data_IF_153498131462
#
_entry.id   IF_153498131462
#
_cell.length_a   1.000
_cell.length_b   1.000
_cell.length_c   1.000
_cell.angle_alpha   90.00
_cell.angle_beta   90.00
_cell.angle_gamma   90.00
#
_symmetry.space_group_name_H-M   'P 1'
#
loop_
_entity.id
_entity.type
_entity.pdbx_description
1 polymer ?
#
# COMPACT_ATOMS: atom_id res chain seq x y z
N UNK A 1 58.07 12.23 -1.97
CA UNK A 1 57.96 12.93 -1.19
C UNK A 1 56.34 13.23 -1.63
N UNK A 2 55.49 11.95 -1.45
CA UNK A 2 54.11 11.90 -1.88
C UNK A 2 53.38 12.25 -0.51
N UNK A 3 52.64 13.31 -0.50
CA UNK A 3 51.32 13.85 0.47
C UNK A 3 50.26 12.61 -0.13
N UNK A 4 50.00 11.41 1.25
CA UNK A 4 48.89 11.37 1.15
C UNK A 4 47.75 12.19 1.71
N UNK A 5 46.99 12.95 1.52
CA UNK A 5 45.52 13.41 1.51
C UNK A 5 44.60 12.38 2.37
N UNK A 6 44.83 12.02 3.73
CA UNK A 6 43.56 11.26 4.43
C UNK A 6 42.16 12.47 4.48
N UNK A 7 41.62 11.40 3.63
CA UNK A 7 39.94 12.32 3.68
C UNK A 7 39.23 11.47 4.87
N UNK A 8 39.11 12.55 5.76
CA UNK A 8 38.40 12.63 7.22
C UNK A 8 36.75 12.82 6.68
N UNK A 9 36.70 11.28 6.10
CA UNK A 9 35.18 11.07 6.66
C UNK A 9 34.59 11.40 7.77
N UNK A 10 33.53 12.30 8.12
CA UNK A 10 32.95 12.56 9.71
C UNK A 10 31.83 11.63 9.80
N UNK A 11 32.50 10.07 10.37
CA UNK A 11 31.15 9.77 10.29
C UNK A 11 30.70 9.84 11.91
N UNK A 12 29.44 10.67 11.40
CA UNK A 12 28.61 10.50 12.83
C UNK A 12 28.19 9.79 14.00
N UNK A 13 28.96 10.18 15.05
CA UNK A 13 29.15 8.67 16.37
C UNK A 13 27.58 8.09 15.91
N UNK A 14 27.31 6.60 15.99
CA UNK A 14 26.13 6.30 15.94
C UNK A 14 25.72 5.76 17.43
N UNK A 15 25.09 6.22 18.34
CA UNK A 15 24.49 5.62 19.18
C UNK A 15 23.16 5.05 18.79
N UNK A 16 23.71 3.18 18.85
CA UNK A 16 22.55 3.17 18.42
C UNK A 16 21.46 2.67 19.50
N UNK A 17 20.29 2.47 19.30
CA UNK A 17 18.67 2.30 19.76
C UNK A 17 19.22 1.05 20.53
N UNK A 18 18.91 1.10 21.76
CA UNK A 18 18.64 -0.52 22.53
C UNK A 18 17.75 -1.04 22.01
N UNK A 19 18.26 -2.36 21.60
CA UNK A 19 17.46 -3.78 21.23
C UNK A 19 15.97 -3.64 22.59
N UNK A 20 15.05 -3.39 21.73
CA UNK A 20 13.68 -3.24 22.57
C UNK A 20 12.62 -4.75 22.48
N UNK A 21 12.73 -5.21 21.45
CA UNK A 21 12.21 -6.55 21.39
C UNK A 21 12.85 -8.06 20.74
N UNK A 22 12.28 -8.74 20.59
CA UNK A 22 12.83 -9.97 19.87
C UNK A 22 11.76 -10.53 18.55
N UNK A 23 12.13 -10.64 17.17
CA UNK A 23 11.37 -11.74 16.28
C UNK A 23 11.03 -12.85 17.01
N UNK A 24 10.24 -13.25 16.29
CA UNK A 24 9.82 -15.09 16.04
C UNK A 24 11.15 -15.24 15.91
N UNK A 25 11.63 -14.75 14.62
CA UNK A 25 13.09 -15.97 14.34
C UNK A 25 14.24 -15.42 15.17
N UNK A 26 14.14 -15.20 16.18
CA UNK A 26 14.93 -14.68 16.99
C UNK A 26 16.00 -13.49 16.88
N UNK A 27 15.65 -12.88 15.75
CA UNK A 27 16.26 -11.07 15.14
C UNK A 27 15.84 -10.33 16.31
N UNK A 28 16.98 -9.21 16.81
CA UNK A 28 16.85 -8.53 17.55
C UNK A 28 15.78 -7.27 16.54
N UNK A 29 15.02 -6.35 17.16
CA UNK A 29 14.24 -5.32 17.11
C UNK A 29 15.12 -4.11 17.85
N UNK A 30 15.09 -2.89 17.11
CA UNK A 30 15.75 -1.47 17.60
C UNK A 30 14.49 -0.70 17.98
N UNK A 31 12.87 -0.88 17.71
CA UNK A 31 12.09 0.26 17.59
C UNK A 31 11.46 -0.95 17.77
N UNK A 32 9.88 -0.22 17.91
CA UNK A 32 8.36 -1.12 18.87
C UNK A 32 7.98 -1.60 17.66
N UNK A 33 7.54 -2.83 17.58
CA UNK A 33 6.84 -3.40 16.12
C UNK A 33 5.52 -2.97 15.91
N UNK A 34 5.28 -2.36 14.65
CA UNK A 34 3.79 -2.04 14.22
C UNK A 34 4.19 -0.43 14.63
N UNK A 35 5.15 -0.12 14.81
CA UNK A 35 5.36 1.90 15.16
C UNK A 35 6.70 2.28 13.92
N UNK A 36 6.45 3.62 13.78
CA UNK A 36 7.74 4.08 13.54
C UNK A 36 8.12 5.08 14.20
N UNK A 37 9.30 4.33 15.31
CA UNK A 37 10.10 5.47 16.44
C UNK A 37 10.86 6.35 15.29
N UNK A 38 10.01 7.69 16.19
CA UNK A 38 10.90 8.82 15.73
C UNK A 38 11.31 9.69 16.52
N UNK A 39 13.06 10.16 16.47
CA UNK A 39 13.42 10.92 17.57
C UNK A 39 14.29 12.30 17.15
N UNK A 40 15.26 12.78 17.80
CA UNK A 40 15.39 13.75 17.47
C UNK A 40 14.70 15.08 17.06
N UNK A 41 13.60 14.91 18.28
CA UNK A 41 12.45 15.72 18.17
C UNK A 41 11.57 16.12 16.42
N UNK A 42 11.60 14.73 15.48
CA UNK A 42 11.19 14.23 14.85
C UNK A 42 12.07 15.06 12.95
N UNK A 43 12.97 14.82 13.53
CA UNK A 43 14.50 14.80 12.75
C UNK A 43 14.75 13.70 11.81
N UNK A 44 14.67 12.08 12.93
CA UNK A 44 15.16 11.03 12.58
C UNK A 44 14.13 9.67 12.90
N UNK A 45 13.65 8.90 12.55
CA UNK A 45 12.82 7.78 12.47
C UNK A 45 14.23 6.55 13.02
N UNK A 46 13.44 5.66 13.50
CA UNK A 46 14.40 4.22 13.92
C UNK A 46 14.82 3.26 12.94
N UNK A 47 15.37 2.62 12.43
CA UNK A 47 15.49 1.69 11.85
C UNK A 47 15.32 0.11 12.48
N UNK A 48 13.96 -0.42 12.43
CA UNK A 48 13.93 -1.29 13.41
C UNK A 48 14.93 -3.04 13.34
N UNK A 49 15.71 -2.81 11.98
CA UNK A 49 16.79 -3.84 11.84
C UNK A 49 18.29 -3.32 12.64
N UNK A 50 18.48 -2.28 12.60
CA UNK A 50 19.91 -2.17 13.19
C UNK A 50 19.67 -0.82 14.18
N UNK A 51 18.53 -0.30 14.81
CA UNK A 51 18.66 0.81 15.82
C UNK A 51 19.12 2.49 15.04
N UNK A 52 19.93 2.44 13.85
CA UNK A 52 20.16 3.89 12.96
C UNK A 52 19.33 4.77 13.04
N UNK A 53 19.52 5.69 13.62
CA UNK A 53 18.56 7.10 13.56
C UNK A 53 18.62 7.80 12.05
N UNK A 54 17.68 7.78 11.02
CA UNK A 54 17.66 8.24 9.77
C UNK A 54 16.55 9.22 10.03
N UNK A 55 17.24 10.06 8.82
CA UNK A 55 16.09 10.89 7.66
C UNK A 55 14.91 10.26 7.32
N UNK A 56 15.42 9.04 6.81
CA UNK A 56 14.44 8.00 6.54
C UNK A 56 14.92 6.60 6.02
N UNK A 57 13.91 5.60 6.78
CA UNK A 57 14.45 4.23 5.97
C UNK A 57 14.04 4.32 4.37
N UNK A 58 15.27 4.02 3.66
CA UNK A 58 15.25 4.61 2.09
C UNK A 58 14.98 3.29 1.19
N UNK A 59 14.93 2.82 0.32
CA UNK A 59 15.14 1.34 -0.52
C UNK A 59 16.68 1.14 -0.26
N UNK A 60 17.72 1.59 -0.35
CA UNK A 60 19.16 1.43 -0.29
C UNK A 60 19.28 0.93 1.09
N UNK A 61 18.92 1.47 2.19
CA UNK A 61 19.12 1.25 3.32
C UNK A 61 18.30 -0.44 3.33
N UNK A 62 16.86 -0.71 3.34
CA UNK A 62 16.56 -1.33 3.20
C UNK A 62 17.01 -2.64 2.94
N UNK A 63 17.71 -2.54 1.60
CA UNK A 63 18.28 -3.33 0.86
C UNK A 63 19.60 -3.88 1.22
N UNK A 64 20.26 -2.96 3.09
CA UNK A 64 21.44 -3.59 3.27
C UNK A 64 20.96 -4.75 4.34
N UNK A 65 19.68 -4.75 4.70
CA UNK A 65 19.33 -6.27 5.61
C UNK A 65 18.75 -6.90 4.73
N UNK A 66 19.08 -7.13 3.43
CA UNK A 66 18.12 -7.89 2.31
C UNK A 66 16.64 -7.79 2.22
N UNK A 67 16.19 -6.48 2.79
CA UNK A 67 14.86 -6.48 2.33
C UNK A 67 14.02 -5.34 1.37
N UNK A 68 12.98 -5.71 0.61
CA UNK A 68 12.14 -4.30 0.02
C UNK A 68 11.66 -3.25 1.23
N UNK A 69 11.51 -2.23 0.67
CA UNK A 69 10.51 -1.49 1.60
C UNK A 69 9.09 -2.16 1.69
N UNK A 70 8.98 -3.15 1.31
CA UNK A 70 6.86 -3.38 1.57
C UNK A 70 7.85 -4.83 2.65
N UNK A 71 8.60 -5.49 2.31
CA UNK A 71 8.96 -6.72 3.07
C UNK A 71 9.49 -5.93 4.46
N UNK A 72 10.27 -5.10 4.10
CA UNK A 72 10.70 -3.99 5.44
C UNK A 72 9.25 -3.36 6.41
N UNK A 73 7.98 -3.17 5.96
CA UNK A 73 6.85 -3.02 6.73
C UNK A 73 6.15 -4.07 7.28
N UNK A 74 5.96 -5.68 6.42
CA UNK A 74 5.65 -6.12 7.09
C UNK A 74 6.55 -7.24 7.82
N UNK A 75 7.78 -7.32 7.94
CA UNK A 75 8.45 -7.55 8.60
C UNK A 75 8.11 -7.60 10.14
N UNK A 76 8.43 -5.75 10.21
CA UNK A 76 7.98 -5.11 11.38
C UNK A 76 6.40 -4.56 11.77
N UNK A 77 5.51 -5.56 11.23
CA UNK A 77 4.07 -5.30 11.31
C UNK A 77 3.60 -3.71 11.30
N UNK A 78 4.94 -2.78 10.41
CA UNK A 78 4.52 -1.83 9.64
C UNK A 78 2.86 -1.75 8.85
N UNK A 79 1.94 -0.67 9.23
CA UNK A 79 0.89 -0.65 8.29
C UNK A 79 1.49 -0.10 6.79
N UNK A 80 0.48 -0.38 5.51
CA UNK A 80 1.13 0.04 4.16
C UNK A 80 1.44 1.47 4.58
N UNK A 81 0.44 2.23 4.80
CA UNK A 81 0.49 3.54 5.38
C UNK A 81 1.38 4.71 5.56
N UNK A 82 2.28 3.77 6.47
CA UNK A 82 3.13 4.59 7.67
C UNK A 82 3.90 4.89 6.87
N UNK A 83 4.27 6.33 6.96
CA UNK A 83 5.62 6.86 6.90
C UNK A 83 6.59 5.99 7.77
N UNK A 84 7.85 6.26 6.60
CA UNK A 84 8.98 5.54 6.65
C UNK A 84 10.02 6.47 7.01
N UNK A 85 9.63 8.14 6.47
CA UNK A 85 11.03 8.84 6.66
C UNK A 85 10.06 10.11 8.05
N UNK A 86 11.05 10.56 8.51
CA UNK A 86 11.26 11.22 9.73
C UNK A 86 9.72 12.85 9.28
N UNK A 87 9.23 13.46 10.44
CA UNK A 87 8.78 14.47 9.77
C UNK A 87 9.28 15.42 9.56
N UNK A 88 10.55 16.25 10.25
CA UNK A 88 11.37 17.05 9.42
C UNK A 88 11.25 17.06 7.94
N UNK A 89 12.16 15.65 7.40
CA UNK A 89 12.32 15.69 6.16
C UNK A 89 10.56 15.75 5.28
N UNK A 90 9.94 15.23 5.91
CA UNK A 90 8.25 15.40 4.93
C UNK A 90 8.11 16.80 5.24
N UNK A 91 8.02 17.67 5.66
CA UNK A 91 7.93 18.91 5.92
C UNK A 91 8.98 20.14 4.95
N UNK A 92 10.06 19.49 4.68
CA UNK A 92 11.27 20.06 3.83
C UNK A 92 11.11 19.80 2.53
N UNK A 93 10.48 18.24 2.58
CA UNK A 93 9.49 17.79 0.60
C UNK A 93 8.37 18.38 0.90
N UNK A 94 7.78 18.53 1.40
CA UNK A 94 6.36 19.04 1.26
C UNK A 94 6.39 20.82 1.04
N UNK A 95 7.36 21.68 1.30
CA UNK A 95 7.27 23.17 1.62
C UNK A 95 8.13 23.04 0.12
N UNK A 96 9.15 22.53 -0.40
CA UNK A 96 9.71 22.81 -1.70
C UNK A 96 8.71 21.79 -2.96
N UNK A 97 8.20 20.49 -2.93
CA UNK A 97 6.98 20.23 -3.44
C UNK A 97 6.19 21.63 -3.78
N UNK A 98 5.47 22.22 -2.91
CA UNK A 98 4.83 23.38 -2.92
C UNK A 98 5.63 24.75 -3.64
N UNK A 99 6.79 24.80 -3.47
CA UNK A 99 7.69 25.89 -4.36
C UNK A 99 7.90 25.39 -5.67
N UNK A 100 8.17 24.71 -5.90
CA UNK A 100 8.25 23.66 -7.18
C UNK A 100 7.03 23.92 -8.00
N UNK A 101 5.77 23.54 -7.28
CA UNK A 101 4.37 23.58 -7.90
C UNK A 101 4.34 25.24 -8.74
N UNK A 102 4.59 25.61 -7.07
CA UNK A 102 4.02 27.63 -7.71
C UNK A 102 5.23 28.21 -9.09
N UNK A 103 6.20 27.58 -8.69
CA UNK A 103 7.28 28.63 -9.71
C UNK A 103 7.82 27.78 -11.17
N UNK A 104 7.80 26.70 -11.34
CA UNK A 104 7.41 25.78 -12.73
C UNK A 104 5.94 25.52 -13.12
N UNK A 105 6.35 25.69 -14.23
CA UNK A 105 4.94 25.93 -15.36
C UNK A 105 5.11 24.63 -16.20
N UNK A 106 6.38 24.03 -16.00
CA UNK A 106 6.31 22.80 -16.82
C UNK A 106 6.42 21.59 -15.53
N UNK A 107 6.18 21.48 -14.54
CA UNK A 107 5.71 20.85 -13.51
C UNK A 107 4.27 20.46 -13.67
N UNK A 108 3.83 22.04 -13.95
CA UNK A 108 2.20 21.66 -13.76
C UNK A 108 1.50 21.22 -15.34
N UNK A 109 2.17 21.60 -16.18
CA UNK A 109 1.95 21.03 -17.40
C UNK A 109 1.92 19.72 -17.29
N UNK A 110 3.30 19.60 -17.62
CA UNK A 110 3.58 17.46 -17.25
C UNK A 110 2.84 16.95 -16.55
N UNK A 111 1.90 17.64 -15.16
CA UNK A 111 1.04 16.81 -14.91
C UNK A 111 -0.16 17.12 -14.87
N UNK A 112 -0.72 17.99 -15.81
CA UNK A 112 -1.66 17.65 -16.48
C UNK A 112 -2.17 16.85 -17.64
N UNK A 113 -0.91 16.71 -18.45
CA UNK A 113 -0.60 15.93 -19.27
C UNK A 113 -0.87 14.11 -18.81
N UNK A 114 -0.15 13.95 -17.72
CA UNK A 114 -0.56 12.79 -17.05
C UNK A 114 -1.58 12.42 -16.39
N UNK A 115 -2.40 13.15 -16.06
CA UNK A 115 -3.84 13.58 -15.70
C UNK A 115 -5.23 12.82 -16.72
N UNK A 116 -4.44 13.40 -18.00
CA UNK A 116 -5.28 13.32 -19.64
C UNK A 116 -5.05 12.12 -19.39
N UNK A 117 -3.96 11.32 -19.79
CA UNK A 117 -3.18 10.36 -19.98
C UNK A 117 -4.20 9.22 -18.80
N UNK A 118 -3.99 9.40 -17.91
CA UNK A 118 -4.92 8.66 -16.90
C UNK A 118 -6.47 8.34 -17.03
N UNK A 119 -7.05 9.94 -17.22
CA UNK A 119 -8.59 9.63 -17.34
C UNK A 119 -8.74 9.05 -18.94
N UNK A 120 -8.03 9.22 -19.75
CA UNK A 120 -8.45 8.47 -21.50
C UNK A 120 -8.27 6.73 -21.30
N UNK A 121 -7.21 6.35 -20.01
CA UNK A 121 -7.18 5.24 -19.97
C UNK A 121 -5.72 5.05 -20.89
N UNK A 122 -5.06 5.70 -21.35
CA UNK A 122 -3.64 5.45 -22.03
C UNK A 122 -2.79 5.24 -21.19
N UNK A 123 -2.81 5.46 -20.28
CA UNK A 123 -1.71 5.40 -19.15
C UNK A 123 -1.28 3.76 -18.74
N UNK A 124 -3.02 3.34 -19.20
CA UNK A 124 -2.58 1.88 -18.47
C UNK A 124 -2.51 1.15 -19.64
N UNK A 125 -2.80 1.45 -20.76
CA UNK A 125 -2.30 0.37 -22.06
C UNK A 125 -1.10 0.86 -21.84
N UNK A 126 -0.13 2.08 -21.99
CA UNK A 126 1.60 2.12 -22.02
C UNK A 126 1.61 1.23 -20.96
N UNK A 127 1.44 1.28 -19.37
CA UNK A 127 1.66 0.18 -19.05
C UNK A 127 1.00 -1.28 -18.82
N UNK A 128 0.66 -1.68 -19.39
CA UNK A 128 0.35 -2.97 -19.89
C UNK A 128 1.51 -3.35 -21.28
N UNK A 129 1.38 -2.52 -21.71
CA UNK A 129 2.57 -2.89 -23.29
C UNK A 129 4.01 -2.46 -22.54
N UNK A 130 4.40 -1.91 -21.61
CA UNK A 130 6.06 -1.86 -21.07
C UNK A 130 6.44 -3.10 -19.89
N UNK A 131 4.78 -3.77 -19.79
CA UNK A 131 5.38 -5.12 -19.20
C UNK A 131 5.42 -6.28 -19.67
N UNK A 132 6.61 -7.21 -19.14
CA UNK A 132 6.74 -8.69 -20.09
C UNK A 132 5.49 -9.09 -19.69
N UNK A 133 5.19 -10.00 -21.14
CA UNK A 133 4.31 -10.93 -20.94
C UNK A 133 3.95 -12.12 -19.60
N UNK A 134 3.37 -11.85 -18.66
CA UNK A 134 2.54 -12.79 -18.12
C UNK A 134 3.46 -11.84 -16.25
N UNK A 135 4.20 -10.91 -16.01
CA UNK A 135 4.43 -10.68 -15.21
C UNK A 135 3.29 -9.65 -14.30
N UNK A 136 2.53 -9.31 -15.36
CA UNK A 136 1.24 -8.53 -14.61
C UNK A 136 0.81 -8.99 -12.95
N UNK A 137 1.18 -8.55 -12.49
CA UNK A 137 0.90 -7.83 -11.01
C UNK A 137 -1.01 -7.42 -10.95
N UNK A 138 -1.59 -7.72 -10.81
CA UNK A 138 -2.82 -7.67 -10.33
C UNK A 138 -2.91 -6.25 -9.13
N UNK A 139 -3.21 -5.18 -10.25
CA UNK A 139 -3.15 -3.44 -9.56
C UNK A 139 -4.25 -3.79 -8.43
N UNK A 140 -4.76 -3.85 -7.40
CA UNK A 140 -5.71 -3.36 -6.65
C UNK A 140 -5.98 -2.40 -6.46
N UNK A 141 -7.52 -1.68 -7.33
CA UNK A 141 -8.04 -0.94 -7.02
C UNK A 141 -7.02 0.94 -7.19
N UNK A 142 -7.39 1.75 -8.27
CA UNK A 142 -8.69 2.48 -7.87
C UNK A 142 -9.20 3.32 -9.15
N UNK A 143 -10.51 3.86 -9.21
CA UNK A 143 -11.42 4.49 -9.59
C UNK A 143 -10.84 5.47 -10.78
N UNK A 144 -11.17 4.83 -11.83
CA UNK A 144 -11.83 5.47 -13.22
C UNK A 144 -13.35 5.05 -12.97
N UNK A 145 -13.54 6.92 -12.88
CA UNK A 145 -15.29 7.24 -12.91
C UNK A 145 -15.83 6.06 -14.02
N UNK A 146 -17.78 6.22 -13.00
CA UNK A 146 -18.22 5.38 -13.90
C UNK A 146 -18.43 5.96 -15.19
N UNK A 147 -18.48 7.23 -15.52
CA UNK A 147 -18.57 7.97 -16.74
C UNK A 147 -17.34 7.26 -17.71
N UNK A 148 -15.94 7.52 -17.09
CA UNK A 148 -14.74 7.66 -17.80
C UNK A 148 -13.92 6.34 -18.49
N UNK A 149 -14.86 5.11 -17.94
CA UNK A 149 -14.26 4.25 -18.30
C UNK A 149 -14.27 3.17 -19.63
N UNK A 150 -12.94 3.43 -20.44
CA UNK A 150 -12.94 2.56 -21.46
C UNK A 150 -14.11 1.86 -21.59
N UNK A 151 -14.22 0.92 -22.76
CA UNK A 151 -15.31 -0.24 -22.83
C UNK A 151 -14.46 -1.29 -22.32
N UNK A 152 -13.04 -1.36 -22.79
CA UNK A 152 -12.22 -2.82 -22.17
C UNK A 152 -12.28 -3.00 -20.49
N UNK A 153 -12.02 -1.81 -20.24
CA UNK A 153 -12.78 -1.61 -18.24
C UNK A 153 -13.62 -1.98 -17.79
N UNK A 154 -14.91 -1.37 -18.62
CA UNK A 154 -16.31 -1.96 -18.60
C UNK A 154 -16.43 -3.48 -18.58
N UNK A 155 -15.89 -3.94 -19.63
CA UNK A 155 -16.00 -5.44 -19.96
C UNK A 155 -15.01 -6.26 -18.88
N UNK A 156 -13.69 -5.73 -18.42
CA UNK A 156 -13.59 -6.68 -17.03
C UNK A 156 -14.12 -6.08 -15.68
N UNK A 157 -14.62 -5.10 -15.21
CA UNK A 157 -15.57 -5.30 -14.10
C UNK A 157 -16.51 -5.87 -14.05
N UNK A 158 -17.18 -6.14 -15.26
CA UNK A 158 -18.18 -7.15 -15.72
C UNK A 158 -18.07 -8.18 -15.52
N UNK A 159 -16.91 -9.20 -16.07
CA UNK A 159 -16.45 -10.18 -15.86
C UNK A 159 -16.04 -11.20 -14.41
N UNK A 160 -15.08 -9.90 -13.75
CA UNK A 160 -15.16 -9.95 -12.36
C UNK A 160 -16.31 -9.73 -11.56
N UNK A 161 -17.34 -9.30 -11.87
CA UNK A 161 -18.42 -9.07 -10.97
C UNK A 161 -19.14 -10.28 -11.07
N UNK A 162 -19.41 -11.14 -12.95
CA UNK A 162 -19.83 -12.36 -13.23
C UNK A 162 -19.13 -13.24 -12.01
N UNK A 163 -17.99 -13.37 -12.25
CA UNK A 163 -16.87 -14.67 -11.52
C UNK A 163 -17.00 -14.86 -10.09
N UNK A 164 -17.34 -13.13 -9.82
CA UNK A 164 -17.29 -13.03 -8.27
C UNK A 164 -19.01 -13.36 -7.86
N UNK A 165 -20.25 -13.43 -8.55
CA UNK A 165 -21.41 -13.68 -7.83
C UNK A 165 -21.38 -15.58 -7.94
N UNK A 166 -20.62 -15.74 -8.99
CA UNK A 166 -20.29 -17.34 -9.08
C UNK A 166 -19.65 -17.99 -7.67
N UNK A 167 -18.81 -17.39 -7.20
CA UNK A 167 -17.82 -17.86 -6.21
C UNK A 167 -19.08 -17.60 -4.80
N UNK A 168 -19.74 -16.71 -4.87
CA UNK A 168 -20.47 -16.58 -3.71
C UNK A 168 -21.46 -18.10 -4.05
N UNK A 169 -22.04 -18.26 -5.20
CA UNK A 169 -23.53 -18.94 -5.19
C UNK A 169 -22.54 -20.48 -4.79
N UNK A 170 -21.37 -20.79 -4.87
CA UNK A 170 -21.04 -22.03 -4.96
C UNK A 170 -20.83 -22.13 -3.01
N UNK A 171 -20.57 -21.08 -2.77
CA UNK A 171 -20.06 -20.72 -1.18
C UNK A 171 -21.02 -21.15 -0.62
N UNK A 172 -22.31 -20.68 -0.51
CA UNK A 172 -23.90 -20.26 -0.39
C UNK A 172 -24.50 -21.99 -0.40
N UNK A 173 -23.89 -22.43 -1.32
CA UNK A 173 -24.15 -24.26 -1.38
C UNK A 173 -23.84 -24.31 -0.50
N UNK A 174 -22.67 -24.45 -0.40
CA UNK A 174 -21.83 -24.93 0.53
C UNK A 174 -22.04 -24.86 2.15
N UNK A 175 -22.63 -23.92 2.20
CA UNK A 175 -23.84 -23.19 3.54
C UNK A 175 -24.79 -23.58 3.33
N UNK A 176 -25.52 -24.67 2.60
CA UNK A 176 -26.91 -25.71 2.23
C UNK A 176 -27.63 -24.63 2.31
N UNK A 177 -27.37 -23.52 1.96
CA UNK A 177 -28.86 -22.72 0.66
C UNK A 177 -28.91 -23.05 -0.58
N UNK A 178 -30.24 -22.63 -1.36
CA UNK A 178 -30.18 -23.17 -2.77
C UNK A 178 -29.43 -22.16 -3.26
N UNK A 179 -29.46 -20.92 -2.71
CA UNK A 179 -29.54 -19.25 -3.86
C UNK A 179 -29.06 -18.35 -2.63
N UNK A 180 -27.97 -17.57 -3.05
CA UNK A 180 -27.30 -16.30 -2.87
C UNK A 180 -28.48 -15.56 -2.00
N UNK A 181 -29.87 -15.29 -2.74
CA UNK A 181 -31.06 -14.45 -2.41
C UNK A 181 -31.45 -14.97 -0.74
N UNK A 182 -32.06 -16.52 -0.50
CA UNK A 182 -32.31 -17.00 0.26
C UNK A 182 -31.39 -17.39 1.24
N UNK A 183 -29.75 -17.14 1.34
CA UNK A 183 -29.15 -16.99 2.26
C UNK A 183 -28.88 -15.23 2.81
N UNK A 184 -28.91 -14.59 1.75
CA UNK A 184 -28.99 -13.26 2.32
C UNK A 184 -30.27 -12.43 3.49
N UNK A 185 -31.68 -13.55 2.69
CA UNK A 185 -32.66 -13.39 3.63
C UNK A 185 -32.89 -13.64 4.85
N UNK A 186 -32.08 -14.76 4.94
CA UNK A 186 -32.13 -15.65 6.24
C UNK A 186 -31.35 -14.76 7.07
N UNK A 187 -29.71 -14.57 6.36
CA UNK A 187 -29.12 -13.38 7.56
C UNK A 187 -29.41 -12.64 7.96
N UNK A 188 -30.83 -11.48 6.72
CA UNK A 188 -31.09 -10.37 7.43
C UNK A 188 -31.91 -10.52 9.19
N UNK A 189 -32.64 -12.01 8.45
CA UNK A 189 -34.10 -12.14 9.78
C UNK A 189 -33.64 -12.40 10.31
N UNK A 190 -31.81 -12.86 11.18
CA UNK A 190 -31.34 -13.42 11.96
C UNK A 190 -30.64 -12.10 12.69
N UNK A 191 -30.14 -11.17 12.10
CA UNK A 191 -29.91 -9.72 12.24
C UNK A 191 -27.97 -10.03 12.02
N UNK A 192 -28.16 -10.83 11.17
CA UNK A 192 -26.29 -10.87 11.20
C UNK A 192 -25.36 -10.04 10.50
N UNK A 193 -24.34 -9.61 11.05
CA UNK A 193 -23.53 -8.39 10.83
C UNK A 193 -23.19 -8.48 9.09
N UNK A 194 -22.53 -6.83 8.40
CA UNK A 194 -22.22 -7.55 7.28
C UNK A 194 -20.59 -7.61 7.69
N UNK A 195 -20.25 -7.68 8.84
CA UNK A 195 -18.99 -8.57 8.73
C UNK A 195 -18.92 -10.02 8.80
N UNK A 196 -19.90 -10.70 9.21
CA UNK A 196 -20.31 -11.99 9.65
C UNK A 196 -20.33 -12.72 7.78
N UNK A 197 -21.30 -11.71 7.14
CA UNK A 197 -21.55 -12.14 5.72
C UNK A 197 -20.43 -12.12 5.09
N UNK A 198 -19.28 -11.33 5.71
CA UNK A 198 -18.04 -11.07 4.23
C UNK A 198 -16.94 -12.00 4.63
N UNK A 199 -17.15 -12.73 6.21
CA UNK A 199 -16.23 -13.78 6.47
C UNK A 199 -17.35 -15.11 5.59
N UNK A 200 -17.78 -15.55 6.14
CA UNK A 200 -18.75 -16.61 5.19
C UNK A 200 -19.00 -16.67 3.95
N UNK A 201 -18.81 -15.50 3.00
CA UNK A 201 -18.97 -15.43 1.56
C UNK A 201 -17.25 -15.08 1.21
N UNK A 202 -16.73 -14.92 2.03
CA UNK A 202 -14.87 -14.45 1.40
C UNK A 202 -15.52 -13.26 0.75
N UNK A 203 -15.91 -12.40 0.26
CA UNK A 203 -16.24 -10.68 -0.08
C UNK A 203 -15.47 -10.00 0.47
N UNK A 204 -15.49 -8.90 0.00
CA UNK A 204 -14.91 -7.43 0.89
C UNK A 204 -16.22 -6.94 1.56
N UNK A 205 -15.89 -5.82 2.29
CA UNK A 205 -16.85 -5.14 3.64
C UNK A 205 -17.91 -4.72 2.78
N UNK A 206 -17.12 -3.62 1.95
CA UNK A 206 -18.19 -2.95 0.72
C UNK A 206 -19.02 -3.58 0.39
N UNK A 207 -18.59 -4.71 -0.40
CA UNK A 207 -19.61 -5.72 -1.21
C UNK A 207 -21.13 -6.51 -0.09
N UNK A 208 -20.12 -6.40 0.89
CA UNK A 208 -21.32 -7.77 2.18
C UNK A 208 -22.05 -6.77 2.59
N UNK A 209 -22.08 -5.46 3.32
CA UNK A 209 -22.93 -3.85 3.39
C UNK A 209 -23.92 -4.13 2.45
N UNK A 210 -23.51 -3.50 1.11
CA UNK A 210 -24.13 -3.57 0.08
C UNK A 210 -25.50 -4.87 -0.28
N UNK A 211 -24.78 -6.07 -0.21
CA UNK A 211 -25.96 -7.32 -0.33
C UNK A 211 -26.82 -7.74 0.85
N UNK A 212 -26.22 -7.35 1.61
CA UNK A 212 -27.51 -7.06 3.42
C UNK A 212 -28.25 -6.44 3.32
N UNK A 213 -27.77 -4.99 2.41
CA UNK A 213 -29.11 -3.84 2.49
C UNK A 213 -29.85 -3.47 1.64
N UNK A 214 -28.81 -3.95 0.71
CA UNK A 214 -29.76 -3.49 -0.82
C UNK A 214 -29.77 -4.34 -1.84
N UNK A 215 -30.11 -5.61 -1.33
CA UNK A 215 -30.08 -6.66 -2.44
C UNK A 215 -28.56 -7.09 -3.41
N UNK A 216 -29.13 -8.05 -4.00
CA UNK A 216 -27.88 -9.18 -4.96
C UNK A 216 -27.93 -8.72 -6.51
#
# INVERSE_FOLDING_TARGET
>A
MFGVSESSGVGRAFEPHVPVDRLADGAWVYAPVGQMAVTDEGRAVVCHACGEPLAGVSAAHARRHGLSLVAYRERFGLNRKTSLIAPALSEVRRVEGQRRWVENAAVREGLAVGQALARSGALYELGAAAQPAGTRRAQGRSAASREGASPALRADRERRSVAARQRWTVRVAELGFTSLEEYLQARRIAGVTAHEVRVELGCGGSTASRLLHEGA
#
